data_IF_390615490799
#
_entry.id   IF_390615490799
#
_cell.length_a   1.000
_cell.length_b   1.000
_cell.length_c   1.000
_cell.angle_alpha   90.00
_cell.angle_beta   90.00
_cell.angle_gamma   90.00
#
_symmetry.space_group_name_H-M   'P 1'
#
loop_
_entity.id
_entity.type
_entity.pdbx_description
1 polymer ?
#
# COMPACT_ATOMS: atom_id res chain seq x y z
N UNK A 1 8.51 -17.56 -4.30
CA UNK A 1 8.41 -17.70 -5.96
C UNK A 1 9.06 -16.91 -7.12
N UNK A 2 9.47 -15.34 -6.40
CA UNK A 2 9.58 -14.44 -7.34
C UNK A 2 10.85 -14.41 -7.84
N UNK A 3 11.64 -14.38 -7.04
CA UNK A 3 13.35 -14.94 -7.67
C UNK A 3 13.50 -15.77 -8.76
N UNK A 4 13.06 -16.42 -8.60
CA UNK A 4 13.28 -17.34 -9.83
C UNK A 4 12.91 -17.11 -11.44
N UNK A 5 11.97 -16.71 -11.38
CA UNK A 5 11.17 -15.75 -12.43
C UNK A 5 11.66 -14.75 -13.22
N UNK A 6 11.95 -13.96 -12.08
CA UNK A 6 12.49 -12.43 -12.24
C UNK A 6 13.79 -12.17 -12.44
N UNK A 7 14.06 -12.07 -13.98
CA UNK A 7 15.58 -11.82 -14.69
C UNK A 7 15.86 -10.32 -14.05
N UNK A 8 15.49 -9.76 -12.91
CA UNK A 8 15.70 -8.37 -12.11
C UNK A 8 15.91 -9.00 -10.92
N UNK A 9 16.15 -7.55 -9.87
CA UNK A 9 16.49 -7.93 -8.51
C UNK A 9 15.21 -7.46 -7.74
N UNK A 10 15.45 -8.98 -6.96
CA UNK A 10 13.64 -8.73 -5.78
C UNK A 10 14.32 -8.27 -4.55
N UNK A 11 13.75 -6.91 -4.49
CA UNK A 11 13.84 -6.38 -2.92
C UNK A 11 13.19 -6.79 -2.05
N UNK A 12 12.94 -7.32 -0.81
CA UNK A 12 12.13 -7.99 0.13
C UNK A 12 12.16 -6.10 0.89
N UNK A 13 10.17 -5.76 1.04
CA UNK A 13 10.12 -4.67 1.52
C UNK A 13 9.12 -4.97 3.22
N UNK A 14 9.68 -4.52 3.84
CA UNK A 14 8.61 -4.59 5.18
C UNK A 14 7.17 -4.65 5.08
N UNK A 15 6.27 -5.69 5.62
CA UNK A 15 5.25 -5.58 5.24
C UNK A 15 4.21 -4.96 6.50
N UNK A 16 4.35 -3.83 6.30
CA UNK A 16 3.91 -3.05 7.53
C UNK A 16 2.87 -2.36 7.48
N UNK A 17 1.70 -2.60 7.04
CA UNK A 17 0.44 -1.48 7.32
C UNK A 17 0.13 -1.16 6.43
N UNK A 18 0.64 -1.43 4.77
CA UNK A 18 0.02 -0.68 3.89
C UNK A 18 -1.67 -0.63 3.57
N UNK A 19 -1.76 -1.44 3.52
CA UNK A 19 -3.40 -1.45 3.42
C UNK A 19 -4.76 -0.45 4.40
N UNK A 20 -3.76 0.03 5.43
CA UNK A 20 -4.50 1.30 6.57
C UNK A 20 -3.90 1.95 6.01
N UNK A 21 -2.81 2.40 6.25
CA UNK A 21 -2.46 3.68 6.04
C UNK A 21 -2.90 4.64 4.66
N UNK A 22 -2.87 5.83 4.94
CA UNK A 22 -3.57 6.69 3.47
C UNK A 22 -2.01 7.05 2.48
N UNK A 23 -1.92 6.68 1.71
CA UNK A 23 -0.58 6.64 0.85
C UNK A 23 -0.71 8.40 0.60
N UNK A 24 -1.73 9.02 0.88
CA UNK A 24 -1.77 10.43 0.31
C UNK A 24 -1.11 11.09 1.72
N UNK A 25 -1.85 11.03 2.59
CA UNK A 25 -1.21 12.01 3.93
C UNK A 25 -1.20 10.63 5.35
N UNK A 26 -0.48 9.63 4.45
CA UNK A 26 0.21 8.71 6.29
C UNK A 26 -1.31 8.50 7.54
N UNK A 27 -2.71 9.12 6.78
CA UNK A 27 -3.18 8.82 8.18
C UNK A 27 -4.18 6.98 7.88
N UNK A 28 -4.07 6.60 9.42
CA UNK A 28 -4.36 5.35 9.11
C UNK A 28 -6.17 5.39 8.99
N UNK A 29 -6.79 4.43 8.29
CA UNK A 29 -7.85 4.15 8.04
C UNK A 29 -7.69 2.75 8.52
N UNK A 30 -8.58 2.29 9.47
CA UNK A 30 -8.70 0.77 9.87
C UNK A 30 -10.27 0.03 9.20
N UNK A 31 -10.13 -0.51 8.28
CA UNK A 31 -11.09 -1.29 7.58
C UNK A 31 -10.25 -2.78 7.51
N UNK A 32 -11.41 -3.49 7.22
CA UNK A 32 -11.11 -5.18 6.93
C UNK A 32 -10.78 -5.64 5.33
N UNK A 33 -10.14 -6.91 5.49
CA UNK A 33 -9.79 -7.26 4.04
C UNK A 33 -11.18 -7.19 2.84
N UNK A 34 -11.98 -7.41 3.18
CA UNK A 34 -13.44 -7.21 2.27
C UNK A 34 -13.51 -5.65 2.07
N UNK A 35 -13.34 -5.04 2.58
CA UNK A 35 -13.14 -3.21 2.20
C UNK A 35 -12.25 -3.06 0.93
N UNK A 36 -12.89 -2.57 -0.25
CA UNK A 36 -12.02 -2.49 -1.59
C UNK A 36 -11.68 -1.38 -1.66
N UNK A 37 -12.66 -0.65 -1.26
CA UNK A 37 -12.53 1.08 -1.22
C UNK A 37 -11.54 1.65 -0.38
N UNK A 38 -10.35 2.21 -0.63
CA UNK A 38 -9.80 3.04 0.46
C UNK A 38 -10.89 4.50 0.63
N UNK A 39 -11.25 4.98 1.22
CA UNK A 39 -11.97 6.45 1.52
C UNK A 39 -11.27 6.98 2.90
N UNK A 40 -10.62 7.58 2.59
CA UNK A 40 -9.71 8.73 3.99
C UNK A 40 -10.45 9.87 4.12
N UNK A 41 -11.21 10.18 5.64
CA UNK A 41 -11.34 10.75 6.31
C UNK A 41 -10.65 11.98 6.33
N UNK A 42 -9.75 11.90 6.32
CA UNK A 42 -8.78 13.23 6.94
C UNK A 42 -8.47 13.82 5.52
N UNK A 43 -8.02 13.05 4.05
CA UNK A 43 -7.62 13.78 3.40
C UNK A 43 -8.28 13.81 1.90
N UNK A 44 -10.05 12.88 2.22
CA UNK A 44 -10.81 12.68 1.23
C UNK A 44 -10.41 11.88 0.13
N UNK A 45 -9.19 11.48 -0.10
CA UNK A 45 -8.72 10.38 -0.80
C UNK A 45 -9.58 9.18 -1.08
N UNK A 46 -10.15 8.73 -2.06
CA UNK A 46 -10.91 7.72 -2.69
C UNK A 46 -10.17 6.59 -3.95
N UNK A 47 -9.67 5.89 -3.60
CA UNK A 47 -9.38 4.70 -4.42
C UNK A 47 -9.06 3.07 -4.35
N UNK A 48 -8.42 2.36 -4.69
CA UNK A 48 -8.79 0.94 -4.78
C UNK A 48 -7.84 0.99 -3.40
N UNK A 49 -8.00 -0.24 -2.81
CA UNK A 49 -7.47 -0.45 -1.22
C UNK A 49 -5.77 -0.87 -1.62
N UNK A 50 -6.03 -1.92 -2.77
CA UNK A 50 -4.49 -2.13 -3.23
C UNK A 50 -4.06 -1.58 -3.85
N UNK A 51 -4.52 -0.37 -5.22
CA UNK A 51 -3.97 0.78 -5.50
C UNK A 51 -3.18 1.37 -4.39
N UNK A 52 -3.89 1.74 -3.05
CA UNK A 52 -3.53 2.47 -2.27
C UNK A 52 -2.45 1.65 -1.76
N UNK A 53 -2.27 0.20 -1.50
CA UNK A 53 -0.85 -0.45 -0.41
C UNK A 53 0.29 -0.30 -1.85
N UNK A 54 0.10 -0.42 -2.97
CA UNK A 54 1.48 -0.49 -3.91
C UNK A 54 2.02 0.71 -3.72
N UNK A 55 1.18 1.68 -3.44
CA UNK A 55 1.65 3.60 -3.22
C UNK A 55 2.80 3.31 -2.30
N UNK A 56 2.02 2.86 -1.19
CA UNK A 56 2.81 2.55 0.33
C UNK A 56 4.23 2.59 0.17
N UNK A 57 4.24 1.04 -0.51
CA UNK A 57 5.44 0.51 -0.74
C UNK A 57 6.48 0.99 -2.25
N UNK A 58 6.37 1.62 -3.00
CA UNK A 58 7.26 2.65 -3.89
C UNK A 58 7.51 3.67 -2.99
N UNK A 59 7.21 4.25 -1.56
CA UNK A 59 8.39 5.32 -1.56
C UNK A 59 9.27 5.04 -0.09
N UNK A 60 10.07 4.19 -0.55
CA UNK A 60 11.13 3.79 0.06
C UNK A 60 12.38 4.03 -0.74
N UNK A 61 12.97 5.11 -1.23
CA UNK A 61 13.75 5.79 -1.63
C UNK A 61 14.32 7.13 -0.39
N UNK A 62 14.96 6.40 0.27
CA UNK A 62 15.84 6.85 1.02
C UNK A 62 16.92 5.74 1.60
#
# INVERSE_FOLDING_TARGET
>A
MLQYKANRVVVEVEPSYTSINCSRCGHPVPKSLAVRIHVCTKCGAILDRDYNASLITSSSED
#
